data_IF_321606920074
#
_entry.id   IF_321606920074
#
_cell.length_a   1.000
_cell.length_b   1.000
_cell.length_c   1.000
_cell.angle_alpha   90.00
_cell.angle_beta   90.00
_cell.angle_gamma   90.00
#
_symmetry.space_group_name_H-M   'P 1'
#
loop_
_entity.id
_entity.type
_entity.pdbx_description
1 polymer ?
#
# COMPACT_ATOMS: atom_id res chain seq x y z
N UNK A 1 -2.47 17.72 -1.62
CA UNK A 1 -1.53 17.35 -1.28
C UNK A 1 -0.41 17.30 -2.55
N UNK A 2 0.36 18.14 -2.64
CA UNK A 2 1.50 17.80 -3.76
C UNK A 2 2.30 17.92 -2.83
N UNK A 3 3.70 17.09 -3.53
CA UNK A 3 4.81 17.04 -2.84
C UNK A 3 5.73 17.22 -3.91
N UNK A 4 7.37 17.29 -3.20
CA UNK A 4 8.32 17.81 -4.03
C UNK A 4 8.56 16.09 -5.20
N UNK A 5 8.21 15.22 -4.76
CA UNK A 5 8.14 13.83 -5.55
C UNK A 5 7.66 13.48 -6.32
N UNK A 6 6.51 14.76 -7.19
CA UNK A 6 5.49 14.78 -7.53
C UNK A 6 6.13 15.23 -9.34
N UNK A 7 7.07 15.43 -9.03
CA UNK A 7 8.08 16.43 -10.21
C UNK A 7 8.70 15.20 -11.05
N UNK A 8 8.82 13.99 -10.15
CA UNK A 8 9.90 12.92 -10.45
C UNK A 8 9.49 11.61 -10.73
N UNK A 9 7.75 11.57 -10.07
CA UNK A 9 7.02 10.21 -10.48
C UNK A 9 6.25 9.87 -11.72
N UNK A 10 5.99 9.29 -11.77
CA UNK A 10 5.20 9.02 -13.20
C UNK A 10 3.57 8.99 -12.22
N UNK A 11 2.71 9.83 -12.97
CA UNK A 11 1.21 9.75 -12.68
C UNK A 11 0.49 9.02 -13.60
N UNK A 12 -0.18 7.71 -13.30
CA UNK A 12 -1.09 7.13 -13.47
C UNK A 12 -2.32 7.21 -13.47
N UNK A 13 -3.43 7.80 -14.41
CA UNK A 13 -4.56 8.21 -14.06
C UNK A 13 -5.61 7.75 -14.78
N UNK A 14 -7.10 7.51 -14.41
CA UNK A 14 -8.28 7.23 -14.98
C UNK A 14 -8.93 8.66 -15.23
N UNK A 15 -9.37 9.11 -16.55
CA UNK A 15 -9.88 10.13 -16.92
C UNK A 15 -10.71 9.56 -17.68
N UNK A 16 -12.49 9.94 -16.87
CA UNK A 16 -13.84 9.68 -17.27
C UNK A 16 -13.90 11.44 -18.59
N UNK A 17 -14.67 10.25 -19.83
CA UNK A 17 -14.60 11.36 -21.01
C UNK A 17 -16.02 11.92 -21.33
N UNK A 18 -16.69 11.65 -20.49
CA UNK A 18 -18.48 11.92 -20.32
C UNK A 18 -18.15 13.17 -19.42
N UNK A 19 -18.13 12.94 -18.36
CA UNK A 19 -17.76 13.78 -17.15
C UNK A 19 -16.94 14.99 -17.13
N UNK A 20 -15.59 14.37 -18.17
CA UNK A 20 -14.56 15.61 -18.65
C UNK A 20 -14.05 15.21 -16.97
N UNK A 21 -14.08 14.42 -15.82
CA UNK A 21 -13.07 14.31 -14.43
C UNK A 21 -12.29 13.15 -14.49
N UNK A 22 -11.41 13.66 -13.02
CA UNK A 22 -10.73 12.83 -12.71
C UNK A 22 -11.44 11.45 -12.05
N UNK A 23 -11.35 10.00 -12.79
CA UNK A 23 -11.87 9.10 -11.44
C UNK A 23 -10.81 8.14 -10.70
N UNK A 24 -9.57 8.42 -10.75
CA UNK A 24 -8.65 8.56 -9.94
C UNK A 24 -7.29 8.17 -10.11
N UNK A 25 -5.98 8.06 -9.42
CA UNK A 25 -4.84 8.10 -10.05
C UNK A 25 -4.30 7.26 -8.88
N UNK A 26 -2.88 6.81 -9.36
CA UNK A 26 -1.29 6.38 -8.84
C UNK A 26 -0.13 7.10 -9.42
N UNK A 27 0.59 6.95 -8.38
CA UNK A 27 1.98 7.46 -8.49
C UNK A 27 2.68 6.41 -8.51
N UNK A 28 3.86 6.48 -9.58
CA UNK A 28 5.02 5.12 -10.17
C UNK A 28 6.26 5.75 -9.64
N UNK A 29 7.02 5.46 -8.76
CA UNK A 29 8.75 6.42 -8.86
C UNK A 29 9.18 4.82 -9.64
N UNK A 30 10.00 5.22 -10.85
CA UNK A 30 11.03 4.07 -11.21
C UNK A 30 12.47 4.18 -10.22
N UNK A 31 12.57 3.59 -9.70
CA UNK A 31 13.57 3.38 -8.80
C UNK A 31 15.10 4.20 -9.58
N UNK A 32 15.01 2.56 -10.35
CA UNK A 32 16.77 3.32 -10.76
C UNK A 32 16.82 4.51 -11.36
N UNK A 33 16.00 4.90 -12.00
CA UNK A 33 16.01 6.69 -12.39
C UNK A 33 16.51 7.43 -10.86
N UNK A 34 15.12 7.33 -9.67
CA UNK A 34 15.38 8.56 -9.00
C UNK A 34 16.45 7.57 -8.16
N UNK A 35 17.24 6.85 -7.99
CA UNK A 35 18.16 6.62 -7.27
C UNK A 35 19.81 7.49 -8.18
N UNK A 36 19.65 7.26 -9.25
CA UNK A 36 20.30 7.72 -10.18
C UNK A 36 20.63 9.02 -9.90
N UNK A 37 19.47 9.98 -9.29
CA UNK A 37 19.28 11.33 -9.46
C UNK A 37 19.46 12.46 -8.08
N UNK A 38 18.67 11.42 -7.26
CA UNK A 38 19.00 12.09 -6.05
C UNK A 38 19.56 10.28 -4.31
N UNK A 39 19.89 9.38 -4.98
CA UNK A 39 19.82 8.18 -3.99
C UNK A 39 18.74 8.11 -3.58
N UNK A 40 18.60 6.77 -2.05
CA UNK A 40 18.01 6.31 -2.06
C UNK A 40 17.16 7.62 -1.16
N UNK A 41 16.97 8.75 -0.58
CA UNK A 41 16.13 10.07 -0.05
C UNK A 41 15.60 10.17 -1.48
N UNK A 42 15.71 9.96 -2.49
CA UNK A 42 14.99 10.17 -3.53
C UNK A 42 13.45 9.58 -3.76
N UNK A 43 13.70 8.83 -2.89
CA UNK A 43 11.80 7.77 -2.33
C UNK A 43 11.29 8.09 -1.69
N UNK A 44 9.93 8.66 -2.11
CA UNK A 44 9.38 9.28 -1.35
C UNK A 44 8.62 8.19 -0.11
N UNK A 45 8.73 6.57 0.13
CA UNK A 45 8.81 5.41 1.14
C UNK A 45 10.10 6.15 2.50
N UNK A 46 11.01 6.59 1.92
CA UNK A 46 11.95 6.99 2.65
C UNK A 46 11.99 8.09 3.58
N UNK A 47 11.02 8.89 3.39
CA UNK A 47 9.91 9.42 4.86
C UNK A 47 9.78 8.91 5.71
N UNK A 48 8.82 7.90 5.53
CA UNK A 48 8.26 6.93 6.48
C UNK A 48 9.06 5.72 7.36
N UNK A 49 10.07 5.40 6.75
CA UNK A 49 11.18 4.40 6.80
C UNK A 49 12.42 4.59 6.73
N UNK A 50 12.91 3.94 7.55
CA UNK A 50 14.47 4.16 7.72
C UNK A 50 14.70 2.55 6.94
N UNK A 51 15.64 2.68 5.71
CA UNK A 51 16.00 1.49 4.94
C UNK A 51 17.60 2.10 4.28
N UNK A 52 17.98 1.21 3.99
CA UNK A 52 19.12 1.60 2.57
C UNK A 52 19.07 0.49 1.09
N UNK A 53 19.72 1.11 0.57
CA UNK A 53 20.31 0.04 -0.67
C UNK A 53 20.23 -1.08 -0.16
N UNK A 54 20.31 -2.05 0.94
CA UNK A 54 20.55 -3.43 0.90
C UNK A 54 18.60 -3.93 0.96
N UNK A 55 17.89 -3.00 1.57
CA UNK A 55 16.28 -3.18 1.26
C UNK A 55 16.05 -3.13 -0.03
N UNK A 56 16.77 -2.31 -0.59
CA UNK A 56 16.24 -2.15 -2.35
C UNK A 56 16.82 -3.29 -3.21
N UNK A 57 17.69 -4.00 -2.94
CA UNK A 57 18.71 -5.01 -3.38
C UNK A 57 18.03 -6.25 -3.48
N UNK A 58 16.96 -6.28 -2.20
CA UNK A 58 15.70 -7.74 -2.12
C UNK A 58 14.83 -7.46 -3.10
N UNK A 59 14.56 -6.53 -3.85
CA UNK A 59 13.36 -6.13 -4.81
C UNK A 59 14.15 -5.96 -6.40
N UNK A 60 15.43 -6.15 -6.49
CA UNK A 60 15.79 -6.13 -7.65
C UNK A 60 14.84 -4.90 -8.57
N UNK A 61 14.97 -5.02 -9.83
CA UNK A 61 14.78 -3.53 -10.47
C UNK A 61 12.95 -3.45 -10.00
N UNK A 62 12.74 -2.16 -9.51
CA UNK A 62 11.26 -1.87 -9.14
C UNK A 62 10.33 -0.68 -8.95
N UNK A 63 9.22 -0.51 -9.34
CA UNK A 63 9.11 0.29 -8.93
C UNK A 63 7.90 0.73 -7.65
N UNK A 64 8.43 2.23 -7.19
CA UNK A 64 7.64 2.45 -5.99
C UNK A 64 6.13 3.22 -6.51
N UNK A 65 5.33 2.28 -5.51
CA UNK A 65 3.61 2.21 -5.64
C UNK A 65 3.22 3.39 -5.13
N UNK A 66 2.32 4.64 -4.96
CA UNK A 66 2.04 4.92 -3.70
C UNK A 66 1.01 5.97 -4.08
N UNK A 67 0.72 7.17 -3.60
CA UNK A 67 -0.92 8.25 -3.49
C UNK A 67 -1.49 7.26 -4.39
N UNK A 68 -2.23 6.49 -3.97
CA UNK A 68 -3.26 5.46 -4.47
C UNK A 68 -4.37 6.37 -3.71
N UNK A 69 -5.41 7.35 -4.78
CA UNK A 69 -6.59 7.57 -4.95
C UNK A 69 -7.93 7.38 -6.35
N UNK A 70 -8.95 7.28 -5.46
CA UNK A 70 -10.80 7.65 -5.78
C UNK A 70 -11.15 9.03 -5.95
N UNK A 71 -11.65 9.46 -6.26
CA UNK A 71 -12.62 10.73 -6.40
C UNK A 71 -14.01 10.01 -5.87
N UNK A 72 -14.29 10.33 -5.26
CA UNK A 72 -15.64 10.54 -4.09
C UNK A 72 -16.51 9.91 -4.84
N UNK A 73 -16.84 10.63 -5.87
CA UNK A 73 -18.08 9.91 -6.70
C UNK A 73 -18.39 8.92 -7.18
N UNK A 74 -16.87 8.23 -7.44
CA UNK A 74 -16.66 6.54 -8.11
C UNK A 74 -15.93 5.77 -6.99
N UNK A 75 -16.05 6.45 -5.56
CA UNK A 75 -15.72 5.62 -4.44
C UNK A 75 -17.02 4.66 -4.40
N UNK A 76 -16.31 3.16 -4.19
CA UNK A 76 -17.59 1.73 -4.27
C UNK A 76 -17.42 1.43 -5.20
N UNK A 77 -17.19 1.95 -6.44
CA UNK A 77 -17.49 1.40 -7.68
C UNK A 77 -16.01 0.51 -8.13
N UNK A 78 -16.43 -0.79 -8.08
CA UNK A 78 -15.28 -1.81 -8.61
C UNK A 78 -14.83 -1.60 -10.06
N UNK A 79 -15.15 -0.73 -10.63
CA UNK A 79 -14.09 -0.17 -12.01
C UNK A 79 -13.60 0.71 -12.25
N UNK A 80 -13.37 1.16 -11.19
CA UNK A 80 -12.49 2.67 -10.75
C UNK A 80 -10.61 2.14 -10.87
N UNK A 81 -11.19 1.35 -9.66
CA UNK A 81 -9.57 0.48 -9.07
C UNK A 81 -9.21 -0.64 -10.06
N UNK A 82 -10.41 -1.00 -10.76
CA UNK A 82 -9.68 -1.97 -11.69
C UNK A 82 -9.12 -1.43 -12.77
N UNK A 83 -9.58 -0.73 -12.95
CA UNK A 83 -9.15 0.55 -14.76
C UNK A 83 -7.58 1.09 -14.10
N UNK A 84 -7.43 1.18 -12.99
CA UNK A 84 -6.16 1.70 -12.51
C UNK A 84 -5.18 0.52 -12.38
N UNK A 85 -5.76 -0.95 -11.95
CA UNK A 85 -4.99 -2.09 -11.78
C UNK A 85 -4.50 -2.20 -13.35
N UNK A 86 -5.19 -2.32 -14.01
CA UNK A 86 -5.04 -2.67 -15.52
C UNK A 86 -4.01 -1.83 -16.38
N UNK A 87 -4.13 -0.41 -15.62
CA UNK A 87 -2.97 0.91 -16.47
C UNK A 87 -1.91 0.36 -15.72
N UNK A 88 -1.49 0.05 -14.55
CA UNK A 88 0.09 -0.24 -13.92
C UNK A 88 -0.07 -2.23 -14.27
N UNK A 89 -0.73 -2.91 -14.63
CA UNK A 89 0.02 -4.20 -15.33
C UNK A 89 0.08 -3.77 -16.75
N UNK A 90 -0.81 -2.92 -17.46
CA UNK A 90 -0.09 -2.50 -19.02
C UNK A 90 1.27 -1.74 -18.91
N UNK A 91 1.61 -1.01 -17.97
CA UNK A 91 2.78 -0.28 -17.99
C UNK A 91 3.89 -1.23 -17.99
N UNK A 92 4.26 -2.19 -16.76
CA UNK A 92 4.60 -3.42 -15.64
C UNK A 92 4.94 -4.37 -17.62
N UNK A 93 3.91 -4.57 -18.20
CA UNK A 93 3.89 -5.68 -19.36
C UNK A 93 5.00 -4.72 -20.30
N UNK A 94 4.57 -3.55 -20.28
CA UNK A 94 5.57 -2.47 -21.50
C UNK A 94 6.91 -2.83 -21.33
N UNK A 95 7.38 -2.57 -19.76
CA UNK A 95 8.57 -2.76 -18.81
C UNK A 95 8.60 -3.69 -18.35
N UNK A 96 9.13 -4.27 -19.05
CA UNK A 96 9.32 -5.93 -18.45
C UNK A 96 10.66 -6.03 -17.44
N UNK A 97 11.58 -5.08 -17.59
CA UNK A 97 12.72 -5.42 -16.62
C UNK A 97 12.36 -4.29 -14.94
N UNK A 98 11.10 -4.33 -14.80
CA UNK A 98 10.82 -4.15 -13.81
C UNK A 98 9.98 -5.08 -13.28
N UNK A 99 10.48 -5.62 -12.16
CA UNK A 99 10.18 -7.02 -11.49
C UNK A 99 9.34 -6.77 -10.76
N UNK A 100 9.63 -5.90 -9.38
CA UNK A 100 8.95 -5.80 -8.35
C UNK A 100 7.97 -4.19 -8.69
N UNK A 101 6.78 -4.50 -7.42
CA UNK A 101 6.32 -3.24 -7.39
C UNK A 101 6.36 -3.34 -5.12
N UNK A 102 6.64 -2.51 -5.01
CA UNK A 102 6.46 -2.11 -3.47
C UNK A 102 5.88 -0.58 -3.32
N UNK A 103 5.42 -0.51 -2.02
CA UNK A 103 5.42 1.17 -1.28
C UNK A 103 4.57 0.95 -0.20
N UNK A 104 4.27 2.33 0.52
CA UNK A 104 3.69 2.12 1.52
C UNK A 104 2.06 2.22 1.47
N UNK A 105 0.90 1.36 1.98
CA UNK A 105 -0.30 1.26 2.48
C UNK A 105 -0.50 1.91 3.80
N UNK A 106 -1.72 2.89 3.20
CA UNK A 106 -2.41 3.45 5.04
C UNK A 106 -3.29 2.99 5.07
N UNK A 107 -3.62 3.05 6.29
CA UNK A 107 -5.10 2.73 6.93
C UNK A 107 -5.44 3.93 7.55
N UNK A 108 -6.43 4.28 7.19
CA UNK A 108 -7.20 5.25 7.76
C UNK A 108 -6.84 5.63 9.27
N UNK A 109 -7.10 7.26 9.81
CA UNK A 109 -7.08 7.01 11.21
C UNK A 109 -8.54 7.23 11.41
N UNK A 110 -9.44 7.37 10.41
CA UNK A 110 -11.19 7.28 10.81
C UNK A 110 -11.07 5.52 11.71
N UNK A 111 -10.21 4.60 11.18
CA UNK A 111 -10.43 3.19 11.87
C UNK A 111 -10.27 3.76 14.00
N UNK A 112 -10.93 2.90 14.68
CA UNK A 112 -10.60 3.02 16.27
C UNK A 112 -9.18 2.28 15.83
N UNK A 113 -8.38 2.85 17.10
CA UNK A 113 -7.13 2.09 17.42
C UNK A 113 -7.37 0.63 17.80
N UNK A 114 -7.97 -0.19 18.41
CA UNK A 114 -8.16 -1.12 18.12
C UNK A 114 -8.18 -2.16 16.75
N UNK A 115 -8.78 -1.47 15.63
CA UNK A 115 -8.66 -2.07 14.81
C UNK A 115 -7.68 -1.97 13.96
N UNK A 116 -7.19 -0.57 14.00
CA UNK A 116 -5.45 -0.69 13.46
C UNK A 116 -4.93 -1.22 14.11
N UNK A 117 -4.82 -1.34 15.42
CA UNK A 117 -4.24 -2.71 16.07
C UNK A 117 -3.88 -3.84 15.56
N UNK A 118 -5.40 -4.28 15.24
CA UNK A 118 -5.65 -6.06 14.92
C UNK A 118 -5.11 -6.38 13.58
N UNK A 119 -5.26 -5.03 12.56
CA UNK A 119 -4.90 -4.96 11.09
C UNK A 119 -3.51 -5.54 11.15
N UNK A 120 -2.55 -4.60 11.78
CA UNK A 120 -1.55 -4.90 12.02
C UNK A 120 -1.02 -5.54 12.24
N UNK A 121 -1.62 -6.25 13.34
CA UNK A 121 -1.10 -7.77 14.42
C UNK A 121 -1.14 -8.56 13.24
N UNK A 122 -2.49 -9.03 12.63
CA UNK A 122 -2.87 -9.93 12.05
C UNK A 122 -1.91 -9.83 10.39
N UNK A 123 -1.38 -8.92 10.42
CA UNK A 123 -0.16 -8.70 9.00
C UNK A 123 0.89 -9.17 9.16
N UNK A 124 1.44 -8.93 10.13
CA UNK A 124 2.78 -9.40 11.19
C UNK A 124 2.43 -10.76 11.36
N UNK A 125 1.57 -11.15 11.49
CA UNK A 125 1.06 -12.96 11.53
C UNK A 125 0.70 -13.65 10.24
N UNK A 126 0.37 -12.71 9.25
CA UNK A 126 0.09 -13.75 7.82
C UNK A 126 1.20 -13.37 7.26
N UNK A 127 1.82 -12.28 7.01
CA UNK A 127 2.11 -11.70 5.77
C UNK A 127 3.73 -11.17 5.68
N UNK A 128 4.05 -11.21 6.76
CA UNK A 128 5.52 -10.60 7.32
C UNK A 128 6.39 -11.18 6.18
N UNK A 129 7.31 -10.50 5.50
CA UNK A 129 8.60 -11.58 5.25
C UNK A 129 9.74 -10.85 6.38
N UNK A 130 10.04 -11.90 6.93
CA UNK A 130 10.95 -11.53 7.84
C UNK A 130 12.41 -11.24 7.42
N UNK A 131 13.04 -11.95 6.18
CA UNK A 131 14.18 -11.21 5.74
C UNK A 131 14.20 -9.99 4.90
N UNK A 132 13.51 -9.82 4.54
CA UNK A 132 13.36 -7.97 4.28
C UNK A 132 13.11 -7.32 5.49
N UNK A 133 12.18 -7.67 6.09
CA UNK A 133 12.06 -7.15 7.47
C UNK A 133 13.41 -6.35 8.09
N UNK A 134 14.60 -7.04 7.92
CA UNK A 134 15.58 -7.32 8.66
C UNK A 134 16.35 -5.58 8.06
N UNK A 135 16.23 -5.01 7.15
CA UNK A 135 16.78 -4.18 6.25
C UNK A 135 15.37 -2.87 6.33
N UNK A 136 14.58 -3.13 6.80
CA UNK A 136 13.82 -1.91 7.02
C UNK A 136 12.80 -1.63 8.30
N UNK A 137 12.62 -0.43 9.21
CA UNK A 137 12.41 0.13 10.08
C UNK A 137 11.46 1.16 10.18
N UNK A 138 10.04 1.17 10.52
CA UNK A 138 9.64 2.36 10.82
C UNK A 138 10.39 3.87 11.44
N UNK A 139 9.74 5.09 10.78
CA UNK A 139 10.22 5.97 11.56
C UNK A 139 9.25 6.75 12.64
N UNK A 140 8.07 6.52 12.30
CA UNK A 140 7.66 6.35 13.81
C UNK A 140 6.54 4.92 13.78
N UNK A 141 7.17 3.97 14.88
CA UNK A 141 6.23 2.86 15.02
C UNK A 141 4.77 2.88 15.41
N UNK A 142 4.30 1.32 15.14
CA UNK A 142 3.29 1.67 15.61
C UNK A 142 3.15 1.37 17.56
N UNK A 143 2.58 1.69 18.17
CA UNK A 143 2.58 1.44 19.56
C UNK A 143 2.52 0.52 19.69
N UNK A 144 3.29 -0.47 20.84
CA UNK A 144 2.87 -1.74 21.54
C UNK A 144 2.15 -1.79 22.00
N UNK A 145 0.64 -2.20 22.00
CA UNK A 145 -0.17 -2.66 23.41
C UNK A 145 -0.45 -3.82 23.01
N UNK A 146 -0.20 -4.07 24.74
CA UNK A 146 -0.31 -5.72 25.63
C UNK A 146 -2.30 -5.71 25.30
N UNK A 147 -2.37 -5.68 24.09
CA UNK A 147 -4.21 -6.40 23.62
C UNK A 147 -3.92 -8.33 23.44
N UNK A 148 -4.24 -8.64 24.70
CA UNK A 148 -4.12 -10.19 24.80
C UNK A 148 -5.03 -10.78 23.91
N UNK A 149 -5.07 -10.29 23.22
CA UNK A 149 -5.71 -11.43 21.59
C UNK A 149 -5.33 -13.21 21.95
N UNK A 150 -6.32 -13.73 22.08
CA UNK A 150 -6.17 -15.19 21.51
C UNK A 150 -4.62 -15.09 20.53
N UNK A 151 -4.58 -16.45 20.84
CA UNK A 151 -3.10 -16.82 19.56
C UNK A 151 -4.18 -17.24 18.46
N UNK A 152 -5.13 -18.21 18.86
CA UNK A 152 -5.65 -18.77 18.09
C UNK A 152 -6.81 -18.02 17.16
N UNK A 153 -7.38 -17.33 17.96
CA UNK A 153 -8.39 -16.05 16.70
C UNK A 153 -7.37 -15.05 16.28
N UNK A 154 -5.84 -15.16 16.91
CA UNK A 154 -5.13 -14.30 15.35
C UNK A 154 -4.41 -15.32 14.43
N UNK A 155 -4.69 -16.59 14.44
CA UNK A 155 -4.38 -17.86 13.50
C UNK A 155 -5.56 -17.79 12.68
N UNK A 156 -6.52 -17.78 13.13
CA UNK A 156 -8.03 -17.54 12.46
C UNK A 156 -8.27 -16.26 11.14
N UNK A 157 -7.14 -15.38 11.92
CA UNK A 157 -7.95 -14.16 11.00
C UNK A 157 -6.75 -13.79 10.06
N UNK A 158 -5.56 -15.02 9.80
CA UNK A 158 -5.47 -15.27 7.96
C UNK A 158 -6.26 -15.54 7.16
N UNK A 159 -7.91 -15.73 7.29
CA UNK A 159 -8.97 -15.35 6.34
C UNK A 159 -9.44 -14.10 6.40
N UNK A 160 -9.03 -13.18 5.50
CA UNK A 160 -8.99 -12.09 4.91
C UNK A 160 -11.17 -11.36 5.32
N UNK A 161 -11.55 -12.72 4.62
CA UNK A 161 -13.40 -12.17 5.23
C UNK A 161 -13.59 -12.85 6.70
N UNK A 162 -12.72 -13.58 7.68
CA UNK A 162 -13.26 -13.58 9.12
C UNK A 162 -12.37 -12.12 9.51
N UNK A 163 -11.87 -11.85 9.45
CA UNK A 163 -10.75 -10.40 9.68
C UNK A 163 -11.71 -9.21 9.23
N UNK A 164 -12.31 -9.16 8.36
CA UNK A 164 -13.08 -8.32 7.83
C UNK A 164 -14.34 -8.13 8.34
N UNK A 165 -14.72 -9.50 8.63
CA UNK A 165 -16.08 -9.56 9.64
C UNK A 165 -16.08 -8.91 10.99
N UNK A 166 -14.95 -9.05 11.65
CA UNK A 166 -14.23 -9.00 12.97
C UNK A 166 -13.99 -7.24 12.94
N UNK A 167 -13.06 -7.02 11.94
CA UNK A 167 -13.15 -4.98 11.69
C UNK A 167 -14.68 -4.74 11.82
N UNK A 168 -15.42 -5.01 11.19
CA UNK A 168 -16.25 -4.24 11.09
C UNK A 168 -17.85 -4.76 12.11
N UNK A 169 -17.19 -5.65 13.69
CA UNK A 169 -17.88 -5.64 14.37
C UNK A 169 -17.25 -4.92 15.11
N UNK A 170 -16.36 -4.11 15.54
CA UNK A 170 -15.75 -3.30 16.16
C UNK A 170 -14.98 -2.10 15.95
N UNK A 171 -15.86 -1.50 14.56
CA UNK A 171 -15.42 -0.56 13.90
C UNK A 171 -16.76 0.06 13.05
N UNK A 172 -18.06 0.50 13.61
CA UNK A 172 -18.93 0.76 12.69
C UNK A 172 -19.54 -0.05 11.73
N UNK A 173 -18.93 -0.88 11.18
CA UNK A 173 -19.59 -1.77 9.92
C UNK A 173 -18.52 -1.37 8.81
N UNK A 174 -17.72 -0.78 9.69
CA UNK A 174 -16.37 -1.05 8.40
C UNK A 174 -15.01 -2.34 8.33
N UNK A 175 -15.19 -2.68 6.78
CA UNK A 175 -14.11 -3.41 7.17
C UNK A 175 -12.62 -3.46 6.39
N UNK A 176 -11.96 -4.68 6.30
CA UNK A 176 -10.65 -4.11 5.74
C UNK A 176 -10.50 -3.04 4.81
N UNK A 177 -9.66 -2.44 4.71
CA UNK A 177 -8.97 -1.16 3.59
C UNK A 177 -8.95 -1.97 2.03
N UNK A 178 -10.20 -1.34 1.19
CA UNK A 178 -10.08 -1.95 0.38
C UNK A 178 -8.63 -2.01 -0.64
N UNK A 179 -7.78 -1.37 -0.25
CA UNK A 179 -6.33 -1.56 -0.99
C UNK A 179 -5.91 -2.51 -0.38
N UNK A 180 -5.44 -2.88 1.02
CA UNK A 180 -4.74 -3.75 1.40
C UNK A 180 -5.51 -4.95 0.93
N UNK A 181 -6.76 -5.11 0.91
CA UNK A 181 -7.45 -6.24 0.36
C UNK A 181 -7.38 -7.11 -0.72
N UNK A 182 -6.58 -5.81 -2.17
CA UNK A 182 -6.38 -6.21 -3.12
C UNK A 182 -5.45 -6.44 -3.26
N UNK A 183 -3.79 -6.02 -2.61
CA UNK A 183 -2.70 -6.50 -2.36
C UNK A 183 -2.70 -7.97 -2.10
N UNK A 184 -3.63 -8.38 -1.01
CA UNK A 184 -3.61 -9.42 -0.42
C UNK A 184 -4.28 -11.10 -1.29
N UNK A 185 -4.75 -10.40 -2.61
CA UNK A 185 -5.47 -11.45 -3.00
C UNK A 185 -4.74 -11.66 -4.42
N UNK A 186 -3.26 -11.06 -4.95
CA UNK A 186 -2.67 -10.82 -6.06
C UNK A 186 -1.66 -11.86 -5.85
#
# INVERSE_FOLDING_TARGET
DIDHFDHDYLHLFVWDRENQCMVGAYRLGLVDQLLAKYGVEGLYSRTLFNYDQRFLDQMGKSIEMGRSVIAEQYQKSMSALLLLWKGIATFVHQHPEYTHLFGPVSISNDYSHTARQLLAQSMTLHHYDNDCAEYVTPSNPLPETNLNWNTSMLTALGDLQLLSRVIARIDEGKGVPVLLRQYLRL
#
